data_IF_524029695819
#
_entry.id   IF_524029695819
#
_cell.length_a   1.000
_cell.length_b   1.000
_cell.length_c   1.000
_cell.angle_alpha   90.00
_cell.angle_beta   90.00
_cell.angle_gamma   90.00
#
_symmetry.space_group_name_H-M   'P 1'
#
loop_
_entity.id
_entity.type
_entity.pdbx_description
1 polymer ?
#
# COMPACT_ATOMS: atom_id res chain seq x y z
N UNK A 1 -42.82 -54.47 13.80
CA UNK A 1 -41.69 -53.87 14.28
C UNK A 1 -41.09 -52.75 13.63
N UNK A 2 -41.39 -51.48 13.61
CA UNK A 2 -39.91 -50.45 12.64
C UNK A 2 -39.32 -50.42 13.31
N UNK A 3 -37.57 -50.26 13.11
CA UNK A 3 -36.39 -49.79 14.02
C UNK A 3 -35.93 -48.57 13.97
N UNK A 4 -36.56 -47.91 14.98
CA UNK A 4 -36.46 -46.72 15.47
C UNK A 4 -34.83 -46.14 15.90
N UNK A 5 -34.26 -46.45 15.21
CA UNK A 5 -32.72 -45.98 15.71
C UNK A 5 -32.27 -45.36 13.94
N UNK A 6 -32.70 -44.22 14.03
CA UNK A 6 -31.34 -42.79 13.24
C UNK A 6 -31.94 -41.89 13.05
N UNK A 7 -31.88 -41.17 14.72
CA UNK A 7 -32.46 -39.19 14.01
C UNK A 7 -32.07 -39.18 15.51
N UNK A 8 -30.38 -39.14 15.80
CA UNK A 8 -30.05 -38.11 16.06
C UNK A 8 -28.59 -37.70 15.36
N UNK A 9 -28.43 -37.02 14.54
CA UNK A 9 -27.49 -36.06 13.79
C UNK A 9 -26.84 -35.30 14.98
N UNK A 10 -25.32 -35.36 15.70
CA UNK A 10 -25.67 -34.08 16.55
C UNK A 10 -25.57 -32.75 15.55
N UNK A 11 -26.18 -31.94 16.41
CA UNK A 11 -26.05 -30.63 16.10
C UNK A 11 -24.67 -30.00 16.62
N UNK A 12 -24.39 -29.50 15.69
CA UNK A 12 -22.91 -28.85 14.85
C UNK A 12 -23.47 -27.10 14.90
N UNK A 13 -23.19 -26.51 16.17
CA UNK A 13 -23.08 -24.77 15.83
C UNK A 13 -22.25 -24.74 15.07
N UNK A 14 -23.09 -23.92 13.66
CA UNK A 14 -22.59 -23.20 12.85
C UNK A 14 -21.95 -22.13 13.32
N UNK A 15 -20.54 -21.63 13.18
CA UNK A 15 -20.40 -20.01 13.35
C UNK A 15 -20.72 -18.93 12.40
N UNK A 16 -20.42 -17.69 12.97
CA UNK A 16 -20.76 -16.35 11.85
C UNK A 16 -19.31 -16.74 10.68
N UNK A 17 -19.62 -16.54 9.51
CA UNK A 17 -18.86 -16.18 8.50
C UNK A 17 -18.92 -15.27 8.58
N UNK A 18 -17.80 -13.99 7.70
CA UNK A 18 -17.64 -13.35 6.77
C UNK A 18 -16.61 -13.43 5.47
N UNK A 19 -17.45 -12.75 4.22
CA UNK A 19 -17.01 -12.56 2.93
C UNK A 19 -16.74 -11.42 2.56
N UNK A 20 -15.27 -11.21 2.61
CA UNK A 20 -14.59 -9.55 2.56
C UNK A 20 -14.74 -9.45 0.80
N UNK A 21 -15.06 -8.15 0.54
CA UNK A 21 -14.73 -8.07 -0.88
C UNK A 21 -14.21 -6.58 -1.23
N UNK A 22 -13.78 -6.40 -1.91
CA UNK A 22 -13.06 -4.23 -2.57
C UNK A 22 -13.36 -4.98 -3.96
N UNK A 23 -13.98 -3.98 -4.67
CA UNK A 23 -14.93 -3.74 -5.64
C UNK A 23 -13.86 -3.35 -6.65
N UNK A 24 -12.64 -2.46 -6.39
CA UNK A 24 -11.33 -2.15 -7.33
C UNK A 24 -10.29 -2.24 -6.77
N UNK A 25 -9.57 -3.46 -6.76
CA UNK A 25 -7.88 -3.83 -6.01
C UNK A 25 -7.08 -2.97 -5.85
N UNK A 26 -7.27 -1.70 -7.32
CA UNK A 26 -6.22 -0.91 -7.28
C UNK A 26 -6.76 0.60 -6.54
N UNK A 27 -5.98 0.67 -5.36
CA UNK A 27 -6.37 1.84 -4.50
C UNK A 27 -5.23 2.98 -4.62
N UNK A 28 -5.42 4.27 -4.36
CA UNK A 28 -4.66 5.28 -4.85
C UNK A 28 -4.07 5.75 -3.51
N UNK A 29 -2.86 5.76 -3.02
CA UNK A 29 -2.35 6.54 -1.94
C UNK A 29 -3.03 8.16 -1.51
N UNK A 30 -3.70 8.28 -0.35
CA UNK A 30 -4.06 9.09 0.39
C UNK A 30 -5.57 9.38 -0.78
N UNK A 31 -6.20 8.52 -0.52
CA UNK A 31 -7.72 8.17 -0.88
C UNK A 31 -8.59 6.91 -0.21
N UNK A 32 -10.08 7.33 -0.21
CA UNK A 32 -10.65 6.17 0.13
C UNK A 32 -11.11 5.04 -0.77
N UNK A 33 -11.30 3.96 -0.36
CA UNK A 33 -11.57 2.65 -0.99
C UNK A 33 -12.39 2.02 -0.27
N UNK A 34 -13.34 1.28 -1.17
CA UNK A 34 -14.59 0.32 -0.45
C UNK A 34 -14.36 -1.10 -0.42
N UNK A 35 -14.73 -1.11 1.12
CA UNK A 35 -14.37 -2.88 1.57
C UNK A 35 -16.23 -2.76 1.63
N UNK A 36 -16.57 -4.51 0.95
CA UNK A 36 -17.80 -5.12 1.44
C UNK A 36 -17.64 -5.89 2.16
N UNK A 37 -18.27 -5.99 3.30
CA UNK A 37 -18.92 -7.55 3.72
C UNK A 37 -20.03 -7.82 3.80
N UNK A 38 -19.94 -9.19 3.47
CA UNK A 38 -21.21 -10.30 3.36
C UNK A 38 -20.79 -10.90 4.68
N UNK A 39 -21.82 -10.81 5.95
CA UNK A 39 -21.89 -11.14 6.87
C UNK A 39 -23.11 -12.17 6.78
N UNK A 40 -22.93 -13.80 7.57
CA UNK A 40 -23.73 -14.34 7.10
C UNK A 40 -23.79 -15.16 8.80
N UNK A 41 -24.24 -14.93 9.47
CA UNK A 41 -24.54 -15.84 10.86
C UNK A 41 -25.00 -17.20 10.55
N UNK A 42 -24.71 -17.68 11.98
CA UNK A 42 -24.71 -19.13 12.15
C UNK A 42 -25.90 -19.71 12.34
N UNK A 43 -26.39 -20.88 12.41
CA UNK A 43 -27.88 -21.44 13.37
C UNK A 43 -28.41 -21.29 14.55
N UNK A 44 -27.36 -20.65 15.48
CA UNK A 44 -27.45 -20.02 16.60
C UNK A 44 -27.50 -18.35 16.31
N UNK A 45 -28.14 -17.87 17.78
CA UNK A 45 -27.66 -16.36 18.03
C UNK A 45 -26.42 -16.59 18.33
N UNK A 46 -25.30 -15.45 18.19
CA UNK A 46 -24.22 -15.22 17.92
C UNK A 46 -23.88 -13.50 18.57
N UNK A 47 -23.18 -13.82 19.78
CA UNK A 47 -22.46 -12.12 20.36
C UNK A 47 -21.33 -11.83 19.60
N UNK A 48 -21.31 -11.25 18.43
CA UNK A 48 -19.64 -10.18 18.05
C UNK A 48 -19.59 -9.26 18.96
N UNK A 49 -18.23 -9.24 19.58
CA UNK A 49 -17.90 -8.42 20.56
C UNK A 49 -16.87 -6.85 19.32
N UNK A 50 -16.49 -7.46 18.07
CA UNK A 50 -16.18 -6.69 17.31
C UNK A 50 -15.89 -7.56 15.88
N UNK A 51 -15.96 -6.47 15.04
CA UNK A 51 -15.38 -6.44 13.48
C UNK A 51 -14.51 -5.61 13.61
N UNK A 52 -13.15 -6.12 12.90
CA UNK A 52 -12.16 -5.29 13.09
C UNK A 52 -11.61 -5.24 10.98
N UNK A 53 -10.69 -4.82 10.75
CA UNK A 53 -9.69 -4.80 9.62
C UNK A 53 -8.66 -4.03 9.59
N UNK A 54 -7.83 -4.85 9.23
CA UNK A 54 -6.20 -3.60 8.93
C UNK A 54 -6.02 -4.01 7.35
N UNK A 55 -5.15 -2.85 6.65
CA UNK A 55 -3.75 -2.84 6.00
C UNK A 55 -2.79 -3.54 6.25
N UNK A 56 -2.52 -4.06 5.60
CA UNK A 56 -1.06 -4.45 5.86
C UNK A 56 -0.03 -4.10 4.62
N UNK A 57 1.46 -4.34 5.39
CA UNK A 57 2.02 -4.31 3.46
C UNK A 57 2.97 -5.02 4.06
N UNK A 58 3.52 -5.64 3.21
CA UNK A 58 4.81 -6.73 3.43
C UNK A 58 5.76 -6.64 2.46
N UNK A 59 7.12 -6.28 2.92
CA UNK A 59 8.25 -5.57 2.50
C UNK A 59 9.49 -6.93 2.22
N UNK A 60 9.88 -7.18 1.18
CA UNK A 60 10.50 -7.93 0.89
C UNK A 60 11.87 -7.09 1.02
N UNK A 61 13.75 -7.78 1.05
CA UNK A 61 14.53 -7.15 0.53
C UNK A 61 14.84 -6.22 1.88
N UNK A 62 14.63 -5.99 2.75
CA UNK A 62 14.78 -4.50 3.33
C UNK A 62 16.43 -4.43 3.93
N UNK A 63 16.44 -5.47 4.35
CA UNK A 63 17.83 -5.28 4.90
C UNK A 63 18.94 -6.79 4.89
N UNK A 64 19.11 -6.63 2.99
CA UNK A 64 19.46 -8.38 2.53
C UNK A 64 19.43 -9.34 3.63
N UNK A 65 18.74 -9.49 4.35
CA UNK A 65 17.85 -10.66 4.96
C UNK A 65 16.50 -11.29 4.13
N UNK A 66 16.46 -12.36 3.51
CA UNK A 66 15.45 -12.64 3.07
C UNK A 66 14.10 -12.79 3.38
N UNK A 67 14.04 -12.79 4.59
CA UNK A 67 13.06 -12.47 4.77
C UNK A 67 11.74 -11.07 4.82
N UNK A 68 10.64 -11.21 4.55
CA UNK A 68 9.50 -10.86 4.68
C UNK A 68 9.13 -9.88 5.67
N UNK A 69 9.61 -8.98 6.08
CA UNK A 69 8.46 -7.92 7.07
C UNK A 69 7.00 -7.49 7.01
N UNK A 70 6.92 -7.58 7.57
CA UNK A 70 5.35 -6.87 7.77
C UNK A 70 5.38 -6.54 8.93
N UNK A 71 4.32 -5.17 7.97
CA UNK A 71 3.82 -3.68 8.64
C UNK A 71 2.91 -3.42 8.84
N UNK A 72 1.42 -2.71 9.66
CA UNK A 72 0.44 -2.18 9.55
C UNK A 72 -0.21 -0.75 9.38
N UNK A 73 -0.41 -0.80 8.28
CA UNK A 73 -0.33 0.57 7.38
C UNK A 73 -1.29 1.46 8.34
N UNK A 74 -2.52 0.89 8.27
CA UNK A 74 -3.92 1.52 9.31
C UNK A 74 -4.87 0.36 9.81
N UNK A 75 -5.40 0.47 10.26
CA UNK A 75 -6.47 -0.45 11.11
C UNK A 75 -8.02 0.34 11.90
N UNK A 76 -8.85 -0.34 11.51
CA UNK A 76 -10.22 -0.12 11.79
C UNK A 76 -11.11 -0.85 12.36
N UNK A 77 -11.62 -0.36 13.37
CA UNK A 77 -12.83 -1.29 14.08
C UNK A 77 -14.29 -0.89 13.85
N UNK A 78 -14.57 -1.56 13.17
CA UNK A 78 -15.68 -0.99 11.92
C UNK A 78 -17.08 -1.55 12.62
N UNK A 79 -17.27 -2.60 13.48
CA UNK A 79 -18.49 -2.54 14.27
C UNK A 79 -18.24 -2.85 15.40
N UNK A 80 -18.92 -2.50 16.39
CA UNK A 80 -18.97 -3.22 17.81
C UNK A 80 -20.31 -3.76 18.58
N UNK A 81 -20.03 -4.89 19.33
CA UNK A 81 -20.93 -5.34 20.10
C UNK A 81 -22.77 -5.53 19.62
N UNK A 82 -22.46 -6.68 17.90
CA UNK A 82 -23.31 -6.86 17.32
C UNK A 82 -24.19 -8.32 17.78
N UNK A 83 -25.21 -8.48 18.02
CA UNK A 83 -26.00 -9.53 17.94
C UNK A 83 -26.40 -9.69 16.67
N UNK A 84 -25.96 -10.94 16.12
CA UNK A 84 -26.46 -11.95 15.20
C UNK A 84 -27.69 -13.06 15.02
N UNK A 85 -28.70 -12.54 14.77
CA UNK A 85 -29.81 -13.66 14.52
C UNK A 85 -29.39 -14.54 13.96
N UNK A 86 -29.69 -16.02 14.32
CA UNK A 86 -29.39 -17.02 13.56
C UNK A 86 -29.97 -17.29 11.94
N UNK A 87 -29.24 -17.68 10.88
CA UNK A 87 -29.48 -17.98 9.65
C UNK A 87 -29.89 -16.62 8.64
N UNK A 88 -29.49 -15.46 9.11
CA UNK A 88 -29.66 -14.26 8.72
C UNK A 88 -28.16 -13.47 7.73
N UNK A 89 -28.15 -12.86 6.98
CA UNK A 89 -27.17 -12.45 6.21
C UNK A 89 -27.42 -10.70 6.20
N UNK A 90 -26.28 -9.82 6.52
CA UNK A 90 -26.29 -8.61 6.34
C UNK A 90 -25.11 -8.44 5.41
N UNK A 91 -25.43 -7.61 4.86
CA UNK A 91 -24.39 -6.72 3.74
C UNK A 91 -24.16 -5.20 4.00
N UNK A 92 -22.76 -4.54 4.37
CA UNK A 92 -22.80 -3.66 4.86
C UNK A 92 -21.23 -2.79 3.96
N UNK A 93 -20.93 -1.68 3.70
CA UNK A 93 -20.00 -0.95 2.81
C UNK A 93 -19.56 0.03 3.98
N UNK A 94 -18.11 -0.11 3.82
CA UNK A 94 -17.17 0.29 4.60
C UNK A 94 -16.02 1.34 3.67
N UNK A 95 -15.84 2.72 3.94
CA UNK A 95 -15.18 3.53 3.35
C UNK A 95 -13.30 3.07 4.22
N UNK A 96 -12.29 2.87 3.39
CA UNK A 96 -10.92 2.74 4.13
C UNK A 96 -10.15 3.98 3.44
N UNK A 97 -9.73 4.97 4.36
CA UNK A 97 -8.33 5.49 3.87
C UNK A 97 -6.98 4.72 3.69
N UNK A 98 -6.57 4.95 2.91
CA UNK A 98 -5.04 4.18 2.33
C UNK A 98 -3.98 5.51 2.54
N UNK A 99 -3.66 5.43 3.78
CA UNK A 99 -2.39 6.63 4.11
C UNK A 99 -2.04 7.30 3.42
N UNK A 100 -1.28 8.63 2.98
CA UNK A 100 -0.71 9.01 1.84
C UNK A 100 0.75 8.81 2.45
N UNK A 101 1.41 8.85 3.03
CA UNK A 101 2.74 8.44 3.03
C UNK A 101 3.31 6.91 3.06
N UNK A 102 1.33 5.97 2.93
CA UNK A 102 1.64 4.33 2.20
C UNK A 102 2.88 4.36 1.33
N UNK A 103 4.06 3.55 1.25
CA UNK A 103 4.39 2.78 -0.19
C UNK A 103 3.14 2.59 -1.37
N UNK A 104 3.81 2.65 -2.18
CA UNK A 104 3.18 2.01 -3.70
C UNK A 104 3.24 0.72 -3.74
N UNK A 105 2.70 0.17 -4.45
CA UNK A 105 2.98 -1.57 -4.73
C UNK A 105 4.11 -1.57 -5.93
N UNK A 106 5.12 -2.54 -5.70
CA UNK A 106 5.63 -2.75 -6.20
C UNK A 106 6.70 -4.23 -5.96
N UNK A 107 7.27 -4.58 -6.78
CA UNK A 107 7.80 -5.92 -6.31
C UNK A 107 8.89 -6.09 -5.04
N UNK A 108 8.59 -6.96 -4.13
CA UNK A 108 8.87 -6.79 -2.93
C UNK A 108 8.12 -5.90 -1.95
N UNK A 109 6.74 -5.61 -2.12
CA UNK A 109 6.49 -4.54 -1.34
C UNK A 109 4.62 -4.78 -2.03
N UNK A 110 4.03 -5.77 -1.47
CA UNK A 110 2.17 -6.17 -1.40
C UNK A 110 1.78 -6.03 -0.33
N UNK A 111 0.38 -5.55 -0.83
CA UNK A 111 -0.62 -4.80 0.41
C UNK A 111 -1.60 -6.06 0.58
N UNK A 112 -2.33 -6.11 1.96
CA UNK A 112 -3.80 -7.52 2.29
C UNK A 112 -4.31 -6.62 3.29
N UNK A 113 -5.55 -6.63 2.60
CA UNK A 113 -6.58 -6.14 4.09
C UNK A 113 -7.42 -7.17 4.36
N UNK A 114 -6.64 -7.12 5.52
CA UNK A 114 -7.70 -8.43 6.19
C UNK A 114 -8.88 -8.11 7.58
N UNK A 115 -9.72 -9.19 7.38
CA UNK A 115 -11.07 -8.94 8.25
C UNK A 115 -10.89 -9.79 9.19
N UNK A 116 -11.57 -9.53 10.60
CA UNK A 116 -11.68 -10.93 11.61
C UNK A 116 -12.76 -10.36 12.12
N UNK A 117 -13.59 -11.17 12.45
CA UNK A 117 -14.38 -11.07 13.78
C UNK A 117 -13.73 -11.48 14.91
N UNK A 118 -14.44 -10.95 16.00
CA UNK A 118 -14.09 -11.39 17.33
C UNK A 118 -15.55 -11.63 18.23
N UNK A 119 -15.04 -13.43 18.79
CA UNK A 119 -16.05 -13.61 19.84
C UNK A 119 -15.19 -13.88 20.85
N UNK A 120 -15.86 -12.95 21.89
CA UNK A 120 -15.65 -13.21 23.50
C UNK A 120 -13.94 -12.60 23.55
N UNK A 121 -13.32 -12.01 22.51
CA UNK A 121 -11.74 -11.28 22.64
C UNK A 121 -11.16 -12.31 21.96
N UNK A 122 -11.54 -13.41 21.24
CA UNK A 122 -10.67 -14.20 20.19
C UNK A 122 -11.03 -14.14 19.05
N UNK A 123 -10.03 -13.65 18.13
CA UNK A 123 -10.10 -13.27 16.92
C UNK A 123 -9.97 -14.27 15.68
N UNK A 124 -11.12 -14.14 15.32
CA UNK A 124 -11.16 -15.78 14.29
C UNK A 124 -10.82 -14.96 12.92
N UNK A 125 -9.90 -14.72 12.38
CA UNK A 125 -9.09 -14.52 10.89
C UNK A 125 -9.90 -15.19 10.24
N UNK A 126 -10.38 -14.32 9.01
CA UNK A 126 -11.36 -14.82 8.01
C UNK A 126 -11.02 -15.01 6.69
N UNK A 127 -10.71 -13.54 6.67
CA UNK A 127 -10.37 -13.34 4.69
C UNK A 127 -9.20 -12.29 4.75
N UNK A 128 -8.50 -12.51 3.29
CA UNK A 128 -7.67 -11.61 3.18
C UNK A 128 -7.45 -11.46 1.97
N UNK A 129 -7.61 -9.86 1.34
CA UNK A 129 -7.98 -9.67 0.07
C UNK A 129 -6.42 -8.85 -0.66
N UNK A 130 -5.83 -9.25 -1.60
CA UNK A 130 -4.39 -8.11 -2.30
C UNK A 130 -5.37 -7.08 -2.93
N UNK A 131 -4.73 -6.11 -2.31
CA UNK A 131 -4.60 -4.48 -3.22
C UNK A 131 -3.50 -4.23 -3.95
N UNK A 132 -3.59 -3.22 -4.73
CA UNK A 132 -2.64 -3.02 -5.12
C UNK A 132 -2.58 -1.62 -4.90
N UNK A 133 -1.54 -0.56 -3.83
CA UNK A 133 -1.25 0.79 -3.96
C UNK A 133 -0.77 1.92 -5.06
N UNK A 134 -1.60 2.06 -5.73
CA UNK A 134 -1.22 3.14 -6.46
C UNK A 134 -0.73 4.60 -6.10
N UNK A 135 -0.02 5.42 -7.25
CA UNK A 135 0.45 6.98 -6.90
C UNK A 135 -0.59 7.55 -7.03
N UNK A 136 -0.77 8.46 -6.28
CA UNK A 136 -1.99 9.68 -6.24
C UNK A 136 -0.96 10.47 -7.53
N UNK A 137 -1.96 11.55 -7.47
CA UNK A 137 -1.62 12.34 -9.25
C UNK A 137 -0.50 13.28 -8.86
N UNK A 138 0.34 13.34 -8.00
CA UNK A 138 1.47 14.18 -8.09
C UNK A 138 2.86 13.10 -7.87
N UNK A 139 2.79 11.97 -7.77
CA UNK A 139 3.67 11.02 -7.88
C UNK A 139 3.25 10.40 -9.16
N UNK A 140 2.38 10.35 -9.58
CA UNK A 140 2.03 9.94 -11.04
C UNK A 140 2.64 10.99 -11.76
N UNK A 141 2.47 12.20 -11.68
CA UNK A 141 3.06 13.13 -12.38
C UNK A 141 4.51 13.13 -12.80
N UNK A 142 5.08 12.90 -11.53
CA UNK A 142 6.68 12.42 -11.33
C UNK A 142 7.11 11.11 -12.44
N UNK A 143 6.64 10.13 -12.41
CA UNK A 143 6.54 8.90 -13.30
C UNK A 143 6.64 9.23 -14.37
N UNK A 144 5.58 9.80 -14.82
CA UNK A 144 5.06 11.29 -16.32
C UNK A 144 6.36 11.23 -16.88
N UNK A 145 6.77 12.19 -15.94
CA UNK A 145 7.83 13.16 -16.50
C UNK A 145 9.28 12.36 -16.83
N UNK A 146 9.56 11.50 -15.70
CA UNK A 146 10.43 10.67 -15.98
C UNK A 146 10.70 9.57 -17.63
N UNK A 147 9.15 9.27 -17.56
CA UNK A 147 8.76 8.43 -18.88
C UNK A 147 9.46 8.98 -19.86
N UNK A 148 8.31 10.76 -20.21
CA UNK A 148 9.12 11.38 -21.29
C UNK A 148 10.41 12.08 -21.37
N UNK A 149 10.82 12.14 -20.49
CA UNK A 149 12.36 11.89 -20.57
C UNK A 149 13.02 10.92 -21.37
N UNK A 150 12.61 9.64 -21.36
CA UNK A 150 12.81 8.46 -22.13
C UNK A 150 14.03 7.89 -20.90
N UNK A 151 13.58 8.19 -19.39
CA UNK A 151 14.37 7.58 -18.19
C UNK A 151 13.66 6.29 -17.97
N UNK A 152 13.95 4.90 -18.10
CA UNK A 152 13.90 3.73 -17.92
C UNK A 152 14.53 3.71 -16.38
N UNK A 153 13.38 2.66 -15.61
CA UNK A 153 13.59 2.40 -14.27
C UNK A 153 14.58 1.06 -14.58
N UNK A 154 15.50 0.80 -13.90
CA UNK A 154 17.16 0.17 -13.65
C UNK A 154 16.90 -0.65 -12.20
N UNK A 155 16.63 -0.23 -11.32
CA UNK A 155 16.32 -0.88 -10.43
C UNK A 155 15.38 -0.20 -9.53
N UNK A 156 14.74 -1.04 -8.35
CA UNK A 156 14.19 -0.37 -7.08
C UNK A 156 14.15 -0.92 -5.47
N UNK A 157 14.50 -0.41 -4.41
CA UNK A 157 14.67 -1.23 -3.11
C UNK A 157 13.91 -0.42 -2.01
N UNK A 158 13.67 -1.13 -1.08
CA UNK A 158 13.08 -0.51 0.55
C UNK A 158 14.40 -0.45 1.08
N UNK A 159 14.51 0.70 1.41
CA UNK A 159 15.65 1.27 2.71
C UNK A 159 14.39 1.42 4.09
N UNK A 160 15.64 1.28 5.10
CA UNK A 160 15.21 1.65 6.35
C UNK A 160 15.41 3.55 6.60
N UNK A 161 14.15 4.10 7.31
CA UNK A 161 14.50 5.61 7.71
C UNK A 161 14.84 5.71 8.48
N UNK A 162 16.24 6.04 8.89
CA UNK A 162 17.10 6.09 10.26
C UNK A 162 16.83 7.68 11.15
N UNK A 163 15.36 8.09 10.40
CA UNK A 163 15.21 9.29 11.43
C UNK A 163 13.54 9.72 11.39
N UNK A 164 13.07 9.05 11.93
CA UNK A 164 11.30 8.70 11.90
C UNK A 164 10.73 10.43 12.74
N UNK A 165 10.88 11.69 12.22
CA UNK A 165 10.36 12.64 13.12
C UNK A 165 8.93 12.70 12.40
N UNK A 166 8.72 12.91 11.32
CA UNK A 166 7.35 13.27 10.70
C UNK A 166 6.31 11.93 9.92
N UNK A 167 6.61 10.58 9.74
CA UNK A 167 6.59 9.49 8.99
C UNK A 167 5.38 8.35 9.71
N UNK A 168 4.58 7.64 9.10
CA UNK A 168 4.29 6.28 10.53
C UNK A 168 5.05 5.35 10.00
N UNK A 169 5.71 5.80 8.77
CA UNK A 169 6.10 4.06 7.98
C UNK A 169 7.42 3.98 8.53
N UNK A 170 8.21 3.31 8.51
CA UNK A 170 9.54 3.29 8.60
C UNK A 170 10.65 3.17 7.70
N UNK A 171 10.02 2.58 6.55
CA UNK A 171 10.57 2.62 5.43
C UNK A 171 10.94 3.49 4.37
N UNK A 172 11.16 3.77 3.25
CA UNK A 172 11.13 4.09 2.30
C UNK A 172 11.22 3.58 0.78
N UNK A 173 10.67 3.89 -0.54
CA UNK A 173 11.07 3.25 -1.52
C UNK A 173 11.64 4.01 -2.14
N UNK A 174 13.03 3.53 -2.51
CA UNK A 174 13.98 3.72 -3.46
C UNK A 174 13.78 3.34 -4.73
N UNK A 175 13.87 4.34 -5.73
CA UNK A 175 13.57 4.28 -7.61
C UNK A 175 15.38 4.55 -8.01
N UNK A 176 15.80 3.68 -9.14
CA UNK A 176 16.86 4.40 -9.50
C UNK A 176 16.28 3.66 -11.27
N UNK A 177 16.77 5.55 -11.79
CA UNK A 177 16.50 5.42 -13.27
C UNK A 177 17.85 5.61 -14.17
N UNK A 178 17.72 4.99 -15.08
CA UNK A 178 18.88 5.41 -16.35
C UNK A 178 18.54 6.01 -17.43
N UNK A 179 19.33 6.80 -18.16
CA UNK A 179 19.22 7.50 -19.40
C UNK A 179 19.67 6.56 -20.25
N UNK A 180 18.23 6.31 -20.93
CA UNK A 180 18.25 5.21 -22.13
C UNK A 180 18.38 5.51 -23.60
N UNK A 181 18.59 6.93 -23.84
CA UNK A 181 18.16 7.42 -25.31
C UNK A 181 18.15 8.97 -25.27
N UNK A 182 17.73 9.69 -24.13
CA UNK A 182 17.07 11.00 -24.32
C UNK A 182 17.88 11.53 -24.71
N UNK A 183 17.81 12.64 -25.99
CA UNK A 183 18.86 13.52 -26.97
C UNK A 183 19.32 14.86 -26.06
N UNK A 184 18.31 15.48 -24.94
CA UNK A 184 18.46 16.20 -23.69
C UNK A 184 19.22 16.55 -22.43
N UNK A 185 19.56 14.90 -22.45
CA UNK A 185 20.11 14.54 -21.14
C UNK A 185 21.71 13.94 -21.89
N UNK A 186 22.57 14.30 -20.97
CA UNK A 186 24.00 13.33 -20.54
C UNK A 186 23.67 11.77 -20.79
N UNK A 187 24.71 11.52 -21.63
CA UNK A 187 24.79 10.09 -21.33
C UNK A 187 25.74 9.89 -20.29
N UNK A 188 25.13 8.09 -19.37
CA UNK A 188 25.58 7.80 -18.30
C UNK A 188 25.75 8.27 -16.47
N UNK A 189 24.34 8.60 -16.41
CA UNK A 189 24.55 8.86 -14.95
C UNK A 189 22.85 8.11 -14.48
N UNK A 190 22.83 7.89 -13.54
CA UNK A 190 21.62 7.00 -12.28
C UNK A 190 20.88 8.87 -11.70
N UNK A 191 19.68 8.38 -11.71
CA UNK A 191 18.71 9.04 -10.80
C UNK A 191 18.44 8.32 -9.73
N UNK A 192 18.74 8.28 -8.57
CA UNK A 192 17.88 8.01 -7.42
C UNK A 192 16.89 8.46 -6.86
N UNK A 193 15.71 8.14 -6.26
CA UNK A 193 15.18 9.01 -5.60
C UNK A 193 14.07 8.29 -4.73
N UNK A 194 13.67 9.13 -3.64
CA UNK A 194 13.14 8.47 -2.57
C UNK A 194 11.72 9.62 -3.04
N UNK A 195 10.32 10.04 -2.40
CA UNK A 195 9.65 10.52 -2.27
C UNK A 195 8.71 10.93 -1.03
N UNK A 196 7.96 11.72 -0.70
CA UNK A 196 7.29 12.14 0.44
C UNK A 196 6.28 12.54 0.08
N UNK A 197 5.30 12.26 0.69
CA UNK A 197 3.64 12.58 0.00
C UNK A 197 2.67 13.58 1.03
N UNK A 198 2.50 14.71 0.78
CA UNK A 198 2.03 15.73 1.96
C UNK A 198 0.64 16.17 1.33
N UNK A 199 -0.28 16.32 1.78
CA UNK A 199 -1.72 16.91 1.31
C UNK A 199 -2.22 18.07 -0.26
N UNK A 200 -1.08 18.86 0.09
CA UNK A 200 -0.64 19.91 -0.88
C UNK A 200 0.58 19.59 -1.98
N UNK A 201 1.40 18.77 -1.63
CA UNK A 201 2.72 18.91 -2.47
C UNK A 201 3.09 17.70 -1.60
N UNK A 202 4.44 17.35 -2.85
CA UNK A 202 5.44 15.79 -3.03
C UNK A 202 6.54 16.06 -2.95
N UNK A 203 7.56 16.15 -2.06
CA UNK A 203 8.68 15.82 -1.70
C UNK A 203 9.21 14.96 -2.82
N UNK A 204 10.18 15.23 -4.03
CA UNK A 204 11.31 14.45 -4.47
C UNK A 204 12.59 14.62 -3.97
N UNK A 205 13.51 13.30 -3.12
CA UNK A 205 14.41 13.49 -2.85
C UNK A 205 15.24 12.69 -3.53
N UNK A 206 15.99 13.59 -4.64
CA UNK A 206 16.97 13.05 -5.91
C UNK A 206 18.71 13.21 -5.22
N UNK A 207 19.13 11.96 -5.28
CA UNK A 207 20.58 11.34 -5.72
C UNK A 207 20.91 11.41 -7.05
N UNK A 208 22.11 12.27 -7.57
CA UNK A 208 21.87 12.08 -8.95
C UNK A 208 23.44 11.27 -9.20
N UNK A 209 24.03 10.54 -9.61
CA UNK A 209 25.37 9.15 -9.48
C UNK A 209 25.90 9.33 -10.97
N UNK A 210 27.08 9.89 -11.43
CA UNK A 210 27.81 9.44 -12.71
C UNK A 210 28.05 8.42 -12.76
N UNK A 211 27.73 7.55 -13.69
CA UNK A 211 28.16 6.24 -13.99
C UNK A 211 29.33 5.63 -13.79
N UNK A 212 30.23 6.31 -13.89
CA UNK A 212 32.07 5.53 -14.12
C UNK A 212 32.43 6.28 -12.64
N UNK A 213 31.80 6.78 -12.14
CA UNK A 213 32.49 7.61 -10.38
C UNK A 213 31.60 7.39 -9.15
N UNK A 214 31.70 6.74 -8.57
CA UNK A 214 31.05 6.47 -7.14
C UNK A 214 31.63 7.31 -6.23
N UNK A 215 31.91 8.52 -6.45
CA UNK A 215 32.29 9.44 -5.68
C UNK A 215 31.62 10.74 -5.80
N UNK A 216 31.16 11.10 -6.98
CA UNK A 216 30.66 12.16 -7.36
C UNK A 216 28.81 11.89 -7.57
N UNK A 217 28.30 12.28 -6.09
CA UNK A 217 26.94 12.43 -5.74
C UNK A 217 26.77 13.57 -5.72
N UNK A 218 25.78 14.36 -6.13
CA UNK A 218 24.70 15.55 -6.30
C UNK A 218 23.29 14.75 -5.29
N UNK A 219 23.26 15.64 -4.15
CA UNK A 219 21.69 15.47 -3.76
C UNK A 219 21.19 16.89 -3.79
N UNK A 220 19.54 16.79 -4.23
CA UNK A 220 18.79 18.42 -4.13
C UNK A 220 17.57 17.52 -4.34
N UNK A 221 16.63 18.66 -3.92
CA UNK A 221 15.22 18.21 -3.45
C UNK A 221 13.99 18.67 -4.68
N UNK A 222 13.20 18.42 -5.09
CA UNK A 222 12.20 18.65 -6.02
C UNK A 222 11.10 19.30 -4.91
N UNK A 223 10.27 19.89 -4.72
CA UNK A 223 8.97 20.21 -4.51
C UNK A 223 7.66 20.02 -5.73
N UNK A 224 6.74 19.50 -5.71
CA UNK A 224 5.70 19.28 -6.60
C UNK A 224 4.73 19.64 -6.10
N UNK A 225 4.17 20.73 -6.49
CA UNK A 225 2.46 21.28 -6.32
C UNK A 225 1.42 20.92 -7.31
N UNK A 226 0.18 21.03 -7.01
CA UNK A 226 -1.02 20.90 -7.76
C UNK A 226 -0.36 22.37 -9.02
N UNK A 227 -0.18 23.45 -9.03
CA UNK A 227 0.52 24.53 -9.41
C UNK A 227 1.51 24.30 -10.55
N UNK A 228 2.72 23.96 -9.74
CA UNK A 228 3.79 23.89 -10.98
C UNK A 228 4.28 22.69 -11.53
N UNK A 229 3.01 21.39 -11.70
CA UNK A 229 3.52 20.33 -12.04
C UNK A 229 3.71 20.44 -13.77
N UNK A 230 3.87 21.12 -13.91
CA UNK A 230 3.59 22.14 -15.92
C UNK A 230 5.61 21.66 -16.25
N UNK A 231 6.06 22.61 -15.10
CA UNK A 231 7.43 22.64 -15.27
C UNK A 231 8.74 21.66 -14.80
N UNK A 232 8.27 20.66 -14.05
CA UNK A 232 9.07 19.76 -13.60
C UNK A 232 10.00 19.05 -14.68
N UNK A 233 9.53 19.17 -15.89
CA UNK A 233 10.66 18.66 -16.90
C UNK A 233 11.76 19.61 -17.14
N UNK A 234 11.24 20.81 -16.99
CA UNK A 234 12.22 21.56 -17.39
C UNK A 234 13.29 21.94 -16.53
N UNK A 235 12.72 22.23 -15.12
CA UNK A 235 13.25 22.03 -13.68
C UNK A 235 14.20 20.45 -13.59
N UNK A 236 13.84 19.46 -13.88
CA UNK A 236 14.38 18.11 -13.66
C UNK A 236 15.94 18.16 -14.81
N UNK A 237 15.46 18.83 -16.26
CA UNK A 237 16.91 18.73 -16.98
C UNK A 237 17.64 19.58 -16.48
N UNK A 238 17.26 21.08 -16.37
CA UNK A 238 18.22 21.83 -15.60
C UNK A 238 18.94 21.45 -14.19
N UNK A 239 18.92 20.69 -13.95
CA UNK A 239 19.21 19.92 -12.49
C UNK A 239 20.19 18.58 -12.85
N UNK A 240 19.72 18.18 -13.90
CA UNK A 240 20.64 17.05 -14.18
C UNK A 240 22.03 17.87 -14.91
N UNK A 241 21.65 18.73 -16.15
CA UNK A 241 22.81 19.47 -17.04
C UNK A 241 23.87 19.68 -15.84
N UNK A 242 23.23 20.83 -14.89
CA UNK A 242 24.14 21.22 -14.24
C UNK A 242 25.17 20.69 -13.29
N UNK A 243 24.65 19.30 -13.07
CA UNK A 243 25.63 18.43 -12.17
C UNK A 243 26.46 18.10 -13.46
N UNK A 244 25.99 17.43 -14.37
CA UNK A 244 26.97 16.48 -15.20
C UNK A 244 28.46 17.40 -16.63
N UNK A 245 28.11 18.85 -16.19
CA UNK A 245 29.03 19.59 -16.67
C UNK A 245 29.93 19.72 -15.89
#
# INVERSE_FOLDING_TARGET
MVNVLNLFTPFTPQTAKINARISKPECVIGEYFQLELDILSGNIEQHISSIKTQVDCYLEDVNATTKTEKTTITSYQLEKNIVLSPNTKISQSYDLYLPLDSPITMPGCRFEVSTSICHANEAVYQDRISIYAQPNKLLAAWFSCLAKLNLKQSNYWIADRHNRTHFNFAYQQKYRYINMGSSELPNKFFIIFSYESYPDYLDINIDLQKSNYRSSQESFRITITNQNNHDLREILIKQIKEFTN
#
